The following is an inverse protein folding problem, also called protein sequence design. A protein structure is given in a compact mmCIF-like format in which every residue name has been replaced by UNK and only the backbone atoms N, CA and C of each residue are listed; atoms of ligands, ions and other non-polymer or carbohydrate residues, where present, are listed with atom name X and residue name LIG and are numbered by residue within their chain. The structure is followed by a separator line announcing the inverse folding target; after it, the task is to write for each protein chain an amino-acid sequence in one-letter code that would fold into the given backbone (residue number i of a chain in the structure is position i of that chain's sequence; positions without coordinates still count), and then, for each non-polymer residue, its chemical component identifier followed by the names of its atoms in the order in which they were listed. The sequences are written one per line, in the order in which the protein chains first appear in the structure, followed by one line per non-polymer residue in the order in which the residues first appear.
data_IF_138760256594
#
_entry.id   IF_138760256594
#
_cell.length_a   1.000
_cell.length_b   1.000
_cell.length_c   1.000
_cell.angle_alpha   90.00
_cell.angle_beta   90.00
_cell.angle_gamma   90.00
#
_symmetry.space_group_name_H-M   'P 1'
#
loop_
_entity.id
_entity.type
_entity.pdbx_description
1 polymer ?
#
# COMPACT_ATOMS: atom_id res chain seq x y z
N UNK A 1 1.37 -10.80 -33.48
CA UNK A 1 0.62 -10.47 -34.45
C UNK A 1 1.00 -8.60 -34.12
N UNK A 2 1.26 -8.51 -34.67
CA UNK A 2 1.99 -6.77 -34.96
C UNK A 2 1.34 -5.74 -34.28
N UNK A 3 2.33 -4.47 -33.87
CA UNK A 3 2.02 -3.32 -34.17
C UNK A 3 3.02 -2.53 -34.64
N UNK A 4 2.49 -1.50 -35.16
CA UNK A 4 3.63 -1.06 -36.48
C UNK A 4 4.60 0.07 -35.08
N UNK A 5 5.82 0.41 -35.15
CA UNK A 5 5.88 1.70 -34.73
C UNK A 5 6.10 2.50 -36.28
N UNK A 6 5.62 3.17 -36.30
CA UNK A 6 5.39 4.81 -36.71
C UNK A 6 7.03 5.53 -37.02
N UNK A 7 7.57 5.25 -38.39
CA UNK A 7 8.87 6.21 -38.48
C UNK A 7 8.59 7.29 -38.43
N UNK A 8 9.19 7.97 -37.04
CA UNK A 8 9.24 9.52 -36.86
C UNK A 8 9.49 9.39 -35.07
N UNK A 9 9.38 8.23 -34.08
CA UNK A 9 9.67 8.45 -33.12
C UNK A 9 11.30 8.73 -32.99
N UNK A 10 11.78 9.81 -32.76
CA UNK A 10 13.05 10.51 -32.25
C UNK A 10 13.97 9.63 -31.25
N UNK A 11 14.70 8.97 -31.39
CA UNK A 11 15.89 8.15 -30.32
C UNK A 11 16.20 8.79 -29.26
N UNK A 12 16.12 10.00 -29.27
CA UNK A 12 16.44 10.90 -28.16
C UNK A 12 15.29 10.45 -26.52
N UNK A 13 14.36 10.05 -26.79
CA UNK A 13 13.23 9.69 -25.73
C UNK A 13 13.28 8.93 -24.81
N UNK A 14 14.44 7.53 -25.52
CA UNK A 14 14.83 6.42 -25.17
C UNK A 14 15.98 5.94 -24.35
N UNK A 15 15.97 7.25 -23.63
CA UNK A 15 17.47 7.77 -22.07
C UNK A 15 16.80 6.82 -21.43
N UNK A 16 16.10 7.10 -20.83
CA UNK A 16 15.76 6.54 -19.49
C UNK A 16 14.38 6.15 -19.11
N UNK A 17 14.77 4.84 -19.95
CA UNK A 17 13.35 3.75 -19.31
C UNK A 17 13.79 3.47 -18.15
N UNK A 18 12.58 3.21 -17.70
CA UNK A 18 13.08 2.30 -15.77
C UNK A 18 13.06 0.94 -16.40
N UNK A 19 13.95 0.04 -15.62
CA UNK A 19 14.35 -1.11 -15.69
C UNK A 19 12.77 -1.59 -14.92
N UNK A 20 12.32 -2.46 -15.89
CA UNK A 20 11.11 -3.20 -14.91
C UNK A 20 11.42 -4.54 -15.23
N UNK A 21 11.33 -5.05 -13.90
CA UNK A 21 11.34 -6.58 -13.59
C UNK A 21 10.46 -7.37 -12.86
N UNK A 22 10.05 -8.49 -13.69
CA UNK A 22 8.89 -9.48 -13.41
C UNK A 22 9.53 -10.16 -12.10
N UNK A 23 8.91 -10.79 -11.34
CA UNK A 23 9.49 -11.90 -10.00
C UNK A 23 8.06 -12.99 -10.29
N UNK A 24 8.45 -14.14 -10.40
CA UNK A 24 7.96 -15.37 -10.37
C UNK A 24 7.65 -16.33 -9.11
N UNK A 25 6.48 -17.04 -8.88
CA UNK A 25 6.83 -17.55 -8.06
C UNK A 25 7.15 -17.47 -5.85
N UNK A 26 6.55 -16.33 -5.85
CA UNK A 26 6.25 -15.71 -4.91
C UNK A 26 4.83 -16.14 -4.42
N UNK A 27 4.53 -15.45 -2.91
CA UNK A 27 3.43 -16.23 -2.14
C UNK A 27 2.09 -15.28 -2.26
N UNK A 28 1.40 -15.86 -3.25
CA UNK A 28 -0.25 -15.04 -3.47
C UNK A 28 -1.39 -15.30 -2.71
N UNK A 29 -1.94 -14.38 -2.44
CA UNK A 29 -3.49 -14.74 -2.09
C UNK A 29 -4.12 -15.30 -2.45
N UNK A 30 -5.27 -16.29 -1.85
CA UNK A 30 -6.38 -17.68 -2.45
C UNK A 30 -7.04 -16.27 -3.06
N UNK A 31 -7.68 -16.71 -4.41
CA UNK A 31 -8.81 -16.04 -5.20
C UNK A 31 -10.05 -15.32 -4.34
N UNK A 32 -10.42 -16.52 -3.10
CA UNK A 32 -11.61 -15.91 -2.41
C UNK A 32 -10.74 -14.84 -1.60
N UNK A 33 -9.78 -14.75 -1.00
CA UNK A 33 -9.13 -13.50 -0.30
C UNK A 33 -9.37 -12.54 -0.37
N UNK A 34 -9.63 -11.65 0.60
CA UNK A 34 -9.79 -10.05 0.45
C UNK A 34 -8.46 -9.35 1.08
N UNK A 35 -7.71 -9.97 1.24
CA UNK A 35 -6.05 -9.69 1.47
C UNK A 35 -5.42 -8.97 0.79
N UNK A 36 -5.62 -8.67 -0.53
CA UNK A 36 -4.63 -8.15 -2.13
C UNK A 36 -3.66 -6.74 -1.25
N UNK A 37 -4.39 -6.07 -0.47
CA UNK A 37 -3.99 -4.99 0.02
C UNK A 37 -2.86 -5.55 1.03
N UNK A 38 -2.91 -6.45 2.07
CA UNK A 38 -1.82 -6.73 2.91
C UNK A 38 -0.83 -7.42 2.04
N UNK A 39 -0.66 -7.97 0.81
CA UNK A 39 -0.01 -9.22 0.62
C UNK A 39 1.25 -7.48 -0.49
N UNK A 40 0.46 -6.70 -0.95
CA UNK A 40 1.11 -5.26 -1.90
C UNK A 40 1.61 -4.63 -0.64
N UNK A 41 1.23 -4.33 0.52
CA UNK A 41 1.97 -4.22 1.53
C UNK A 41 2.99 -4.72 2.05
N UNK A 42 3.15 -5.85 1.97
CA UNK A 42 4.01 -6.67 2.52
C UNK A 42 5.48 -7.02 1.27
N UNK A 43 4.85 -6.84 0.12
CA UNK A 43 5.88 -6.89 -1.16
C UNK A 43 6.77 -5.29 -0.59
N UNK A 44 6.07 -4.38 -1.03
CA UNK A 44 6.80 -3.13 -0.67
C UNK A 44 7.68 -2.74 0.49
N UNK A 45 7.00 -3.26 1.70
CA UNK A 45 7.85 -3.55 2.34
C UNK A 45 9.36 -4.79 2.46
N UNK A 46 8.83 -5.76 2.35
CA UNK A 46 10.08 -6.33 1.36
C UNK A 46 11.26 -6.14 0.73
N UNK A 47 10.88 -4.92 -0.45
CA UNK A 47 11.67 -4.06 -1.27
C UNK A 47 12.44 -3.52 -0.96
N UNK A 48 11.59 -2.41 -0.20
CA UNK A 48 11.93 -1.37 0.29
C UNK A 48 13.47 -1.74 1.35
N UNK A 49 13.07 -2.86 2.32
CA UNK A 49 14.37 -3.19 3.03
C UNK A 49 15.51 -3.58 2.08
N UNK A 50 14.96 -4.17 0.99
CA UNK A 50 16.45 -4.70 0.13
C UNK A 50 16.20 -6.50 0.31
N UNK A 51 14.82 -6.85 1.03
CA UNK A 51 14.69 -8.69 1.34
C UNK A 51 13.90 -8.99 0.09
N UNK A 52 14.78 -10.38 0.16
CA UNK A 52 13.78 -11.06 -1.02
C UNK A 52 12.30 -11.29 -0.90
N UNK A 53 11.81 -11.36 -1.75
CA UNK A 53 10.30 -11.63 -2.05
C UNK A 53 9.68 -12.84 -1.34
N UNK A 54 8.97 -12.89 -0.45
CA UNK A 54 8.58 -14.69 0.36
C UNK A 54 8.10 -15.38 -1.04
N UNK A 55 8.44 -16.66 -1.29
CA UNK A 55 7.68 -17.77 -1.79
C UNK A 55 6.79 -18.66 -0.85
N UNK A 56 6.93 -18.43 0.08
CA UNK A 56 6.43 -19.43 1.27
C UNK A 56 4.68 -18.28 1.44
N UNK A 57 3.77 -19.23 2.18
CA UNK A 57 2.71 -18.51 2.00
C UNK A 57 2.94 -17.48 3.35
N UNK A 58 2.36 -15.86 3.09
CA UNK A 58 2.52 -14.70 3.59
C UNK A 58 0.94 -14.81 4.89
N UNK A 59 1.40 -14.68 5.95
CA UNK A 59 0.47 -14.82 7.35
C UNK A 59 -0.39 -13.31 6.97
N UNK A 60 -1.60 -13.43 6.29
CA UNK A 60 -2.27 -12.34 6.30
C UNK A 60 -2.64 -11.50 7.65
N UNK A 61 -3.51 -12.80 8.17
CA UNK A 61 -3.70 -12.24 9.65
C UNK A 61 -2.83 -11.08 10.47
N UNK A 62 -1.50 -11.95 10.67
CA UNK A 62 -0.42 -11.18 10.87
C UNK A 62 -0.82 -9.93 11.01
N UNK A 63 -0.37 -9.41 9.26
CA UNK A 63 0.45 -8.08 8.41
C UNK A 63 -0.87 -7.38 8.25
N UNK A 64 -2.14 -8.10 8.74
CA UNK A 64 -3.37 -7.48 8.64
C UNK A 64 -3.85 -6.64 10.26
N UNK A 65 -3.34 -6.94 11.26
CA UNK A 65 -3.50 -6.64 12.43
C UNK A 65 -2.12 -5.95 13.04
N UNK A 66 -0.90 -6.28 12.12
CA UNK A 66 0.10 -4.92 12.00
C UNK A 66 0.10 -3.84 12.02
N UNK A 67 -0.66 -3.62 10.68
CA UNK A 67 -0.95 -2.37 9.25
C UNK A 67 -2.28 -1.85 9.97
N UNK A 68 -3.53 -2.28 10.49
CA UNK A 68 -4.68 -1.52 11.02
C UNK A 68 -3.98 -0.83 12.33
N UNK A 69 -3.21 -1.93 13.44
CA UNK A 69 -2.66 -1.15 14.78
C UNK A 69 -2.07 -0.10 14.09
N UNK A 70 -0.77 0.02 13.55
CA UNK A 70 -0.03 1.29 12.83
C UNK A 70 -0.88 2.44 12.04
N UNK A 71 -1.93 1.94 11.79
CA UNK A 71 -2.59 3.38 10.89
C UNK A 71 -3.85 3.41 12.07
N UNK A 72 -4.48 2.52 12.93
CA UNK A 72 -5.20 3.22 14.12
C UNK A 72 -4.17 4.37 15.01
N UNK A 73 -3.06 3.82 15.44
CA UNK A 73 -1.99 4.91 16.32
C UNK A 73 -1.71 6.19 15.39
N UNK A 74 -1.92 6.16 13.73
CA UNK A 74 -1.59 7.36 13.38
C UNK A 74 -2.37 8.14 13.24
N UNK A 75 -3.97 7.33 13.23
CA UNK A 75 -5.37 8.18 12.79
C UNK A 75 -5.64 8.57 13.58
N UNK A 76 -5.58 8.17 15.49
CA UNK A 76 -5.12 8.69 16.57
C UNK A 76 -4.67 10.02 16.85
N UNK A 77 -3.34 9.93 16.80
CA UNK A 77 -1.93 11.02 16.74
C UNK A 77 -2.50 12.10 15.59
N UNK A 78 -2.82 11.86 14.49
CA UNK A 78 -3.67 12.96 13.63
C UNK A 78 -4.99 13.82 13.86
N UNK A 79 -5.88 12.74 14.42
CA UNK A 79 -7.20 13.42 15.09
C UNK A 79 -6.78 14.16 16.67
N UNK A 80 -5.59 13.94 17.52
CA UNK A 80 -5.17 15.12 18.47
C UNK A 80 -4.86 16.27 18.28
N UNK A 81 -3.64 15.57 17.15
CA UNK A 81 -3.11 17.08 16.82
C UNK A 81 -3.85 18.05 15.87
N UNK A 82 -5.02 18.23 15.34
CA UNK A 82 -6.16 18.77 14.59
C UNK A 82 -5.20 18.87 13.21
N UNK A 83 -4.70 17.86 12.50
CA UNK A 83 -3.92 18.03 11.30
C UNK A 83 -4.87 18.10 10.11
N UNK A 84 -5.09 18.86 9.47
CA UNK A 84 -5.85 19.83 9.05
C UNK A 84 -4.91 19.74 7.46
N UNK A 85 -5.89 18.76 6.08
CA UNK A 85 -4.79 18.09 4.88
C UNK A 85 -4.43 20.05 4.69
N UNK A 86 -3.61 20.69 4.54
CA UNK A 86 -3.61 22.16 3.71
C UNK A 86 -3.66 22.02 2.35
N UNK A 87 -4.35 20.81 1.67
CA UNK A 87 -4.70 20.79 0.17
C UNK A 87 -5.36 21.73 -0.21
N UNK A 88 -5.23 21.93 -1.48
CA UNK A 88 -6.48 22.94 -1.40
C UNK A 88 -7.51 22.57 -2.10
N UNK A 89 -7.50 21.35 -2.13
CA UNK A 89 -9.05 20.25 -2.32
C UNK A 89 -10.13 21.48 -0.91
N UNK A 90 -11.43 22.00 -1.75
CA UNK A 90 -12.46 22.24 -0.95
C UNK A 90 -13.07 21.37 0.11
N UNK A 91 -13.18 22.18 1.16
CA UNK A 91 -13.28 21.11 2.73
C UNK A 91 -14.35 20.20 2.39
N UNK A 92 -13.87 19.10 2.67
CA UNK A 92 -14.52 17.58 2.68
C UNK A 92 -15.66 18.21 3.18
N UNK A 93 -16.92 17.85 2.95
CA UNK A 93 -18.23 17.56 4.01
C UNK A 93 -17.46 17.00 5.16
N UNK A 94 -17.74 17.33 6.56
CA UNK A 94 -17.34 16.61 7.47
C UNK A 94 -18.10 15.34 7.53
N UNK A 95 -18.25 14.35 7.40
CA UNK A 95 -18.40 13.25 7.99
C UNK A 95 -18.95 13.27 9.47
N UNK A 96 -20.04 13.20 9.96
CA UNK A 96 -19.85 13.64 11.69
C UNK A 96 -19.72 11.99 12.24
N UNK A 97 -17.63 12.29 11.81
CA UNK A 97 -17.13 11.20 12.83
C UNK A 97 -16.79 12.24 14.18
N UNK A 98 -18.40 12.00 15.17
CA UNK A 98 -18.12 12.29 16.77
C UNK A 98 -16.40 11.61 17.07
N UNK A 99 -15.66 12.51 17.97
CA UNK A 99 -14.30 12.14 18.52
C UNK A 99 -14.92 11.06 19.72
N UNK A 100 -15.01 9.95 19.03
CA UNK A 100 -14.53 8.74 19.91
C UNK A 100 -13.20 8.32 20.28
N UNK A 101 -12.92 8.73 21.58
CA UNK A 101 -11.73 8.28 22.12
C UNK A 101 -11.72 6.65 21.82
N UNK A 102 -10.96 6.28 21.00
CA UNK A 102 -11.01 4.63 20.17
C UNK A 102 -9.70 4.14 21.23
N UNK A 103 -9.51 3.92 22.32
CA UNK A 103 -8.65 2.96 22.82
C UNK A 103 -7.89 2.33 21.57
N UNK A 104 -7.12 1.98 21.62
CA UNK A 104 -6.42 1.19 20.38
C UNK A 104 -6.24 -0.58 21.06
N UNK A 105 -6.91 -0.80 22.20
CA UNK A 105 -7.31 -2.05 22.78
C UNK A 105 -7.33 -3.37 22.43
N UNK A 106 -6.54 -3.82 21.22
CA UNK A 106 -6.38 -4.73 20.49
C UNK A 106 -6.12 -5.76 21.87
N UNK A 107 -6.66 -6.87 22.67
CA UNK A 107 -6.45 -8.12 23.32
C UNK A 107 -5.33 -8.59 22.21
N UNK A 108 -4.19 -9.33 22.34
CA UNK A 108 -3.85 -10.11 22.34
C UNK A 108 -3.84 -11.23 23.02
N UNK A 109 -4.43 -12.45 22.97
CA UNK A 109 -4.83 -13.78 24.07
C UNK A 109 -3.89 -15.23 23.13
#
# INVERSE_FOLDING_TARGET
MVRLFSAGFSLSILQDLFRVEYVTGIAQQDSESLNCGVFVAVYAEYLSEGLGIPSSGIDAQYHHMRYATLLCKYGSVKAEKGYFSENDDPPRPRSSFTQKEKICALHIE
#
